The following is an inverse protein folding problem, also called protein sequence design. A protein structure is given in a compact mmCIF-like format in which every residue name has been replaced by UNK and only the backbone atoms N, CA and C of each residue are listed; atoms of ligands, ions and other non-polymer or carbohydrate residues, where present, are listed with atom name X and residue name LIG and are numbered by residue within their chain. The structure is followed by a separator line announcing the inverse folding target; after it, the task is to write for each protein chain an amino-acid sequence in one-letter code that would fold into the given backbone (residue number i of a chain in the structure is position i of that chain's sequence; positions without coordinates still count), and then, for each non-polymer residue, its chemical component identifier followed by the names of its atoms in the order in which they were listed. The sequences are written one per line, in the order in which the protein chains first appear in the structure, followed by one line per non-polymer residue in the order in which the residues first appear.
data_IF_744957736465
#
_entry.id   IF_744957736465
#
_cell.length_a   1.000
_cell.length_b   1.000
_cell.length_c   1.000
_cell.angle_alpha   90.00
_cell.angle_beta   90.00
_cell.angle_gamma   90.00
#
_symmetry.space_group_name_H-M   'P 1'
#
loop_
_entity.id
_entity.type
_entity.pdbx_description
1 polymer ?
#
# COMPACT_ATOMS: atom_id res chain seq x y z
N UNK A 1 0.91 7.42 -3.17
CA UNK A 1 1.72 6.86 -4.32
C UNK A 1 1.54 8.35 -5.25
N UNK A 2 0.40 8.64 -5.68
CA UNK A 2 -0.34 9.78 -6.75
C UNK A 2 0.32 10.97 -5.88
N UNK A 3 0.04 11.07 -4.78
CA UNK A 3 0.58 12.28 -3.92
C UNK A 3 2.13 12.19 -3.51
N UNK A 4 2.38 11.38 -3.25
CA UNK A 4 3.95 11.40 -2.80
C UNK A 4 4.60 11.72 -3.92
N UNK A 5 4.61 10.99 -5.26
CA UNK A 5 5.62 10.68 -6.08
C UNK A 5 4.82 12.06 -7.43
N UNK A 6 4.09 12.70 -6.37
CA UNK A 6 3.50 13.92 -7.61
C UNK A 6 3.38 14.67 -7.19
N UNK A 7 2.17 15.37 -6.57
CA UNK A 7 1.96 17.57 -5.78
C UNK A 7 2.69 17.16 -4.18
N UNK A 8 3.07 15.97 -3.82
CA UNK A 8 3.71 15.89 -2.18
C UNK A 8 3.00 16.61 -1.32
N UNK A 9 1.80 16.83 -1.49
CA UNK A 9 0.80 17.56 -0.13
C UNK A 9 1.24 17.35 0.95
N UNK A 10 0.66 16.14 1.33
CA UNK A 10 0.82 15.30 2.00
C UNK A 10 2.14 15.78 3.37
N UNK A 11 3.57 15.84 3.03
CA UNK A 11 4.40 16.84 3.28
C UNK A 11 4.04 18.17 3.08
N UNK A 12 4.11 18.57 2.46
CA UNK A 12 4.05 20.09 1.80
C UNK A 12 3.04 20.64 3.27
N UNK A 13 2.05 20.22 3.61
CA UNK A 13 0.79 20.35 4.58
C UNK A 13 1.34 19.77 5.66
N UNK A 14 2.37 19.43 6.58
CA UNK A 14 2.79 18.56 7.41
C UNK A 14 2.32 17.51 8.03
N UNK A 15 1.56 16.74 7.17
CA UNK A 15 0.57 15.57 8.15
C UNK A 15 1.89 14.29 7.42
N UNK A 16 3.05 14.34 7.14
CA UNK A 16 3.81 13.72 6.96
C UNK A 16 5.19 14.06 6.89
N UNK A 17 6.09 13.93 7.75
CA UNK A 17 8.23 13.78 7.94
C UNK A 17 8.28 13.43 6.76
N UNK A 18 9.05 14.54 6.05
CA UNK A 18 9.74 14.08 4.92
C UNK A 18 10.61 13.08 4.97
N UNK A 19 11.39 13.26 6.15
CA UNK A 19 12.78 12.01 6.57
C UNK A 19 11.78 10.44 6.72
N UNK A 20 10.23 10.69 6.85
CA UNK A 20 9.93 9.11 6.58
C UNK A 20 9.81 8.54 5.47
N UNK A 21 9.45 9.05 4.15
CA UNK A 21 9.73 8.91 2.38
C UNK A 21 11.24 9.04 1.85
N UNK A 22 11.94 10.31 2.54
CA UNK A 22 12.99 10.55 1.50
C UNK A 22 14.51 9.49 2.04
N UNK A 23 13.99 8.83 3.28
CA UNK A 23 15.05 7.75 4.22
C UNK A 23 14.93 6.25 3.66
N UNK A 24 13.54 6.13 2.98
CA UNK A 24 13.13 4.44 2.90
C UNK A 24 13.44 4.33 1.67
N UNK A 25 14.26 2.93 1.72
CA UNK A 25 15.09 2.07 0.79
C UNK A 25 14.26 1.98 -0.17
N UNK A 26 12.68 2.00 -0.02
CA UNK A 26 11.39 1.49 -1.22
C UNK A 26 10.75 3.00 -1.84
N UNK A 27 12.20 3.84 -1.59
CA UNK A 27 11.51 5.23 -1.90
C UNK A 27 11.96 5.51 -3.71
N UNK A 28 11.98 5.25 -4.46
CA UNK A 28 11.96 5.29 -5.65
C UNK A 28 11.84 6.47 -6.35
N UNK A 29 13.06 7.46 -6.33
CA UNK A 29 13.12 8.86 -7.15
C UNK A 29 12.66 8.78 -8.85
N UNK A 30 13.03 7.80 -9.46
CA UNK A 30 12.50 7.68 -10.76
C UNK A 30 11.24 7.94 -10.95
N UNK A 31 10.19 7.30 -10.01
CA UNK A 31 9.04 7.82 -10.21
C UNK A 31 8.48 9.29 -9.79
N UNK A 32 9.34 9.87 -9.29
CA UNK A 32 8.42 11.87 -9.34
C UNK A 32 8.11 11.53 -10.88
N UNK A 33 7.47 12.17 -10.57
CA UNK A 33 6.75 12.99 -12.27
C UNK A 33 6.11 11.98 -12.42
N UNK A 34 6.08 10.67 -12.42
CA UNK A 34 5.40 9.34 -13.44
C UNK A 34 4.51 9.45 -13.35
N UNK A 35 3.33 9.30 -14.33
CA UNK A 35 2.26 9.34 -14.20
C UNK A 35 1.98 8.01 -15.01
N UNK A 36 1.19 6.58 -14.02
CA UNK A 36 1.25 5.37 -14.67
C UNK A 36 -0.56 5.77 -15.98
N UNK A 37 0.10 4.92 -17.33
CA UNK A 37 -1.06 5.21 -18.66
C UNK A 37 -2.31 4.79 -17.66
N UNK A 38 -2.42 3.66 -16.55
CA UNK A 38 -3.63 3.11 -15.85
C UNK A 38 -4.45 4.00 -15.21
N UNK A 39 -3.54 5.22 -14.74
CA UNK A 39 -3.55 6.05 -13.88
C UNK A 39 -3.39 5.56 -12.60
N UNK A 40 -3.04 3.89 -12.10
CA UNK A 40 -3.01 3.25 -11.00
C UNK A 40 -1.78 2.74 -10.85
N UNK A 41 -0.64 3.22 -9.91
CA UNK A 41 -0.21 3.11 -9.28
C UNK A 41 -0.17 1.82 -8.18
N UNK A 42 -1.60 1.11 -7.85
CA UNK A 42 -1.51 -0.09 -7.49
C UNK A 42 -2.53 -0.84 -7.73
N UNK A 43 -2.30 -1.98 -8.08
CA UNK A 43 -3.26 -2.42 -8.80
C UNK A 43 -3.73 -3.97 -7.95
N UNK A 44 -3.27 -4.22 -7.11
CA UNK A 44 -3.74 -5.50 -6.25
C UNK A 44 -2.97 -5.29 -4.93
N UNK A 45 -3.72 -5.47 -3.50
CA UNK A 45 -3.34 -5.59 -2.19
C UNK A 45 -3.74 -6.20 -1.24
N UNK A 46 -3.04 -7.04 -0.02
CA UNK A 46 -3.73 -8.13 0.54
C UNK A 46 -3.74 -7.06 1.84
N UNK A 47 -4.41 -7.38 2.50
CA UNK A 47 -4.13 -7.51 4.03
C UNK A 47 -4.33 -8.34 5.16
N UNK A 48 -3.31 -8.35 6.01
CA UNK A 48 -3.45 -9.49 7.60
C UNK A 48 -4.53 -8.97 8.06
N UNK A 49 -5.70 -9.54 8.52
CA UNK A 49 -6.56 -9.24 9.49
C UNK A 49 -6.83 -10.05 10.94
N UNK A 50 -6.94 -9.32 11.85
CA UNK A 50 -7.19 -10.03 12.67
C UNK A 50 -8.44 -9.80 13.73
N UNK A 51 -9.36 -10.54 14.61
CA UNK A 51 -10.56 -10.82 15.20
C UNK A 51 -10.23 -10.95 16.88
N UNK A 52 -10.63 -9.32 17.51
CA UNK A 52 -10.64 -9.55 18.44
C UNK A 52 -11.31 -10.45 19.48
N UNK A 53 -11.16 -10.69 20.83
CA UNK A 53 -12.34 -11.35 21.89
C UNK A 53 -13.71 -10.78 21.18
N UNK A 54 -13.45 -9.71 21.75
CA UNK A 54 -14.83 -8.81 21.54
C UNK A 54 -15.30 -8.43 20.20
N UNK A 55 -14.80 -9.39 19.23
CA UNK A 55 -15.59 -9.30 18.07
C UNK A 55 -15.28 -8.47 17.05
N UNK A 56 -14.20 -7.39 17.33
CA UNK A 56 -14.19 -6.25 16.59
C UNK A 56 -12.59 -6.68 15.80
N UNK A 57 -12.88 -5.70 14.43
CA UNK A 57 -11.59 -6.61 13.56
C UNK A 57 -10.38 -5.67 13.08
N UNK A 58 -9.29 -6.06 13.12
CA UNK A 58 -8.28 -4.99 13.16
C UNK A 58 -6.80 -5.25 12.27
N UNK A 59 -6.28 -4.26 11.41
CA UNK A 59 -5.42 -4.80 10.35
C UNK A 59 -4.25 -4.30 10.89
N UNK A 60 -3.34 -5.84 10.63
CA UNK A 60 -2.62 -6.32 11.34
C UNK A 60 -1.12 -5.79 10.62
N UNK A 61 -1.44 -5.87 8.92
CA UNK A 61 -0.35 -5.50 8.27
C UNK A 61 -1.07 -5.34 6.68
N UNK A 62 -0.44 -4.39 6.08
CA UNK A 62 -0.24 -4.72 4.11
C UNK A 62 0.40 -4.92 3.65
N UNK A 63 0.53 -5.52 2.26
CA UNK A 63 1.48 -5.77 1.44
C UNK A 63 0.96 -5.60 -0.30
N UNK A 64 1.83 -4.92 -0.34
CA UNK A 64 1.70 -3.78 -1.59
C UNK A 64 2.37 -3.99 -3.16
N UNK A 65 3.53 -4.68 -3.17
CA UNK A 65 4.55 -5.22 -3.22
C UNK A 65 4.03 -6.34 -4.14
N UNK A 66 4.47 -7.83 -3.76
CA UNK A 66 4.33 -9.22 -4.60
C UNK A 66 3.08 -10.23 -3.46
N UNK A 67 1.74 -9.32 -3.18
CA UNK A 67 0.88 -10.24 -2.24
C UNK A 67 0.76 -11.61 -2.93
N UNK A 68 0.27 -12.53 -2.08
CA UNK A 68 0.09 -14.12 -2.45
C UNK A 68 -1.02 -14.21 -1.74
N UNK A 69 -1.65 -15.43 -1.89
CA UNK A 69 -2.74 -16.43 -1.11
C UNK A 69 -4.07 -16.13 -1.78
N UNK A 70 -4.26 -15.14 -3.07
CA UNK A 70 -5.84 -15.79 -3.44
C UNK A 70 -5.98 -16.65 -4.15
N UNK A 71 -4.94 -17.81 -4.86
CA UNK A 71 -5.45 -18.95 -5.02
C UNK A 71 -5.87 -20.29 -4.26
N UNK A 72 -4.78 -20.11 -2.81
CA UNK A 72 -5.30 -20.93 -1.69
C UNK A 72 -7.00 -20.65 -1.38
N UNK A 73 -7.28 -18.98 -1.51
CA UNK A 73 -8.58 -19.26 -0.81
C UNK A 73 -9.70 -19.17 -2.21
N UNK A 74 -8.95 -19.44 -3.10
CA UNK A 74 -10.01 -19.77 -4.71
C UNK A 74 -9.94 -21.30 -4.36
N UNK A 75 -9.09 -22.12 -4.23
CA UNK A 75 -8.72 -23.64 -3.96
C UNK A 75 -9.92 -23.94 -2.92
N UNK A 76 -9.42 -23.17 -2.45
CA UNK A 76 -10.60 -23.92 -0.14
C UNK A 76 -12.05 -23.28 -1.07
N UNK A 77 -12.57 -22.62 -1.70
CA UNK A 77 -13.84 -22.18 -1.90
C UNK A 77 -14.47 -23.22 -3.32
N UNK A 78 -13.48 -23.62 -3.77
CA UNK A 78 -14.23 -24.84 -5.55
C UNK A 78 -13.94 -26.03 -4.77
N UNK A 79 -12.87 -26.61 -3.92
CA UNK A 79 -13.23 -27.79 -3.26
C UNK A 79 -14.16 -28.24 -2.33
#
# INVERSE_FOLDING_TARGET
MADLYGPNRLIAEGHLPASLITQSPEWLRPMVGVRPRSGHFLHFIAFEIGRGPDGGWWVLSDRTDAPSGAGFALENRVA
#
